data_IF_307572542656
#
_entry.id   IF_307572542656
#
_cell.length_a   1.000
_cell.length_b   1.000
_cell.length_c   1.000
_cell.angle_alpha   90.00
_cell.angle_beta   90.00
_cell.angle_gamma   90.00
#
_symmetry.space_group_name_H-M   'P 1'
#
loop_
_entity.id
_entity.type
_entity.pdbx_description
1 polymer ?
#
# COMPACT_ATOMS: atom_id res chain seq x y z
N UNK A 1 -11.49 2.02 9.55
CA UNK A 1 -10.77 1.33 9.02
C UNK A 1 -11.16 0.10 9.48
N UNK A 2 -10.84 -0.13 11.16
CA UNK A 2 -11.14 -1.72 11.61
C UNK A 2 -11.98 -2.67 11.38
N UNK A 3 -13.24 -1.91 10.85
CA UNK A 3 -14.55 -2.93 10.36
C UNK A 3 -13.68 -3.22 9.07
N UNK A 4 -13.39 -2.81 8.46
CA UNK A 4 -13.63 -3.17 6.89
C UNK A 4 -12.08 -4.40 6.65
N UNK A 5 -11.17 -4.02 7.48
CA UNK A 5 -9.97 -4.62 7.48
C UNK A 5 -10.02 -6.13 8.13
N UNK A 6 -11.07 -6.00 8.97
CA UNK A 6 -11.64 -7.44 9.73
C UNK A 6 -12.21 -8.05 8.90
N UNK A 7 -13.30 -7.58 8.21
CA UNK A 7 -13.76 -7.93 6.99
C UNK A 7 -13.32 -9.30 5.87
N UNK A 8 -12.40 -8.11 5.56
CA UNK A 8 -11.33 -8.58 4.70
C UNK A 8 -10.93 -9.79 4.79
N UNK A 9 -9.96 -9.72 6.51
CA UNK A 9 -8.89 -10.93 6.86
C UNK A 9 -10.49 -11.84 7.39
N UNK A 10 -11.56 -11.71 7.66
CA UNK A 10 -12.39 -12.62 7.63
C UNK A 10 -12.83 -13.22 6.45
N UNK A 11 -12.85 -12.54 5.28
CA UNK A 11 -13.50 -12.90 3.82
C UNK A 11 -12.29 -13.87 3.26
N UNK A 12 -10.87 -13.53 3.57
CA UNK A 12 -9.83 -14.30 3.41
C UNK A 12 -10.02 -15.66 4.26
N UNK A 13 -9.44 -15.41 5.73
CA UNK A 13 -10.12 -17.12 6.24
C UNK A 13 -11.45 -18.34 5.65
N UNK A 14 -12.17 -17.13 5.31
CA UNK A 14 -13.71 -18.03 4.77
C UNK A 14 -13.11 -18.48 3.52
N UNK A 15 -12.25 -18.09 2.78
CA UNK A 15 -12.05 -18.88 1.29
C UNK A 15 -12.95 -17.99 0.20
N UNK A 16 -13.73 -16.88 0.61
CA UNK A 16 -14.47 -16.06 0.05
C UNK A 16 -14.26 -15.53 -1.82
N UNK A 17 -14.99 -15.65 -2.74
CA UNK A 17 -14.29 -15.07 -3.82
C UNK A 17 -13.82 -13.98 -4.03
N UNK A 18 -12.83 -14.38 -5.18
CA UNK A 18 -11.57 -13.30 -5.51
C UNK A 18 -12.88 -11.27 -5.97
N UNK A 19 -13.80 -11.70 -6.55
CA UNK A 19 -14.60 -10.46 -6.31
C UNK A 19 -14.69 -10.12 -5.40
N UNK A 20 -15.33 -10.92 -4.08
CA UNK A 20 -15.61 -10.25 -2.70
C UNK A 20 -14.29 -9.91 -2.23
N UNK A 21 -13.40 -10.04 -2.17
CA UNK A 21 -12.07 -9.71 -2.15
C UNK A 21 -12.00 -8.62 -2.16
N UNK A 22 -11.84 -8.32 -4.11
CA UNK A 22 -11.17 -6.96 -4.59
C UNK A 22 -12.26 -5.91 -4.29
N UNK A 23 -13.74 -5.73 -4.04
CA UNK A 23 -14.67 -5.23 -3.86
C UNK A 23 -14.34 -4.15 -1.75
N UNK A 24 -13.78 -5.58 -1.46
CA UNK A 24 -13.04 -5.37 0.41
C UNK A 24 -11.96 -4.45 -0.14
N UNK A 25 -10.70 -4.86 -0.74
CA UNK A 25 -9.31 -4.20 -1.27
C UNK A 25 -9.59 -2.41 -1.68
N UNK A 26 -10.46 -2.79 -2.51
CA UNK A 26 -11.00 -1.63 -3.19
C UNK A 26 -11.51 -0.65 -2.08
N UNK A 27 -12.50 -0.59 -0.99
CA UNK A 27 -12.93 -0.06 -0.04
C UNK A 27 -12.36 0.19 0.99
N UNK A 28 -10.58 -0.57 1.17
CA UNK A 28 -9.65 -0.13 1.49
C UNK A 28 -9.01 0.87 1.57
N UNK A 29 -8.77 0.99 -0.17
CA UNK A 29 -7.83 1.54 -0.65
C UNK A 29 -8.44 3.15 -0.59
N UNK A 30 -9.61 3.22 -0.83
CA UNK A 30 -10.55 4.70 -0.34
C UNK A 30 -10.10 5.56 0.60
N UNK A 31 -9.66 4.62 1.39
CA UNK A 31 -9.96 5.22 3.62
C UNK A 31 -8.58 4.80 3.87
N UNK A 32 -7.30 4.33 2.93
CA UNK A 32 -5.86 4.05 3.38
C UNK A 32 -5.92 4.79 4.74
N UNK A 33 -5.75 6.40 4.38
CA UNK A 33 -5.20 7.25 4.81
C UNK A 33 -5.74 7.84 6.61
N UNK A 34 -7.02 6.38 6.99
CA UNK A 34 -7.34 6.50 8.17
C UNK A 34 -6.93 4.98 8.92
N UNK A 35 -5.82 4.08 7.94
CA UNK A 35 -5.75 3.16 8.17
C UNK A 35 -4.99 3.17 9.64
N UNK A 36 -4.30 2.42 10.53
CA UNK A 36 -3.29 1.95 10.92
C UNK A 36 -2.46 0.32 10.50
N UNK A 37 -1.84 0.67 11.21
CA UNK A 37 -0.73 -0.61 10.56
C UNK A 37 -1.05 -1.93 10.58
N UNK A 38 -2.51 -2.57 11.87
CA UNK A 38 -2.61 -3.89 12.11
C UNK A 38 -3.68 -3.94 11.44
N UNK A 39 -4.65 -2.59 10.41
CA UNK A 39 -5.42 -2.70 9.77
C UNK A 39 -5.03 -2.90 8.27
N UNK A 40 -3.73 -3.61 7.97
CA UNK A 40 -3.04 -3.38 6.76
C UNK A 40 -2.45 -4.67 6.96
N UNK A 41 -1.79 -5.40 8.36
CA UNK A 41 -1.44 -7.01 8.47
C UNK A 41 -2.84 -7.94 8.21
N UNK A 42 -2.22 -8.43 6.39
CA UNK A 42 -3.41 -9.26 6.18
C UNK A 42 -2.82 -10.39 6.07
N UNK A 43 -2.80 -11.16 6.88
CA UNK A 43 -2.26 -12.89 6.93
C UNK A 43 -2.48 -13.64 5.84
N UNK A 44 -1.64 -14.37 5.64
CA UNK A 44 -1.70 -15.62 4.34
C UNK A 44 -2.97 -16.63 4.89
N UNK A 45 -3.63 -17.28 4.36
CA UNK A 45 -4.93 -18.21 4.53
C UNK A 45 -4.06 -19.74 3.95
N UNK A 46 -2.78 -19.59 4.85
CA UNK A 46 -2.02 -21.12 4.28
C UNK A 46 -1.68 -21.92 5.72
N UNK A 47 -2.70 -22.58 5.96
CA UNK A 47 -2.47 -23.49 7.03
C UNK A 47 -1.36 -24.25 7.08
N UNK A 48 -0.33 -23.64 8.65
CA UNK A 48 0.74 -24.13 8.98
C UNK A 48 2.20 -24.78 8.07
N UNK A 49 2.28 -24.00 6.81
CA UNK A 49 3.94 -24.29 6.46
C UNK A 49 4.49 -23.17 6.73
N UNK A 50 5.16 -23.61 7.56
CA UNK A 50 6.26 -22.70 8.22
C UNK A 50 7.46 -21.71 6.74
N UNK A 51 7.37 -21.82 5.41
CA UNK A 51 7.43 -21.65 4.44
C UNK A 51 7.05 -20.88 3.82
N UNK A 52 5.74 -20.51 4.08
CA UNK A 52 4.83 -19.30 3.63
C UNK A 52 5.08 -17.80 4.44
N UNK A 53 4.81 -16.60 3.22
CA UNK A 53 4.94 -15.45 3.85
C UNK A 53 4.04 -15.34 5.06
N UNK A 54 4.21 -14.67 6.05
CA UNK A 54 3.14 -14.37 7.10
C UNK A 54 2.52 -13.33 6.09
N UNK A 55 2.34 -12.90 5.93
CA UNK A 55 1.13 -11.77 5.11
C UNK A 55 1.48 -11.75 4.05
N UNK A 56 -0.03 -11.61 3.13
CA UNK A 56 -0.75 -11.33 2.00
C UNK A 56 -0.16 -9.97 1.28
N UNK A 57 1.02 -9.77 0.75
CA UNK A 57 1.35 -8.61 0.70
C UNK A 57 0.69 -8.23 -1.09
N UNK A 58 0.12 -9.13 -1.78
CA UNK A 58 -0.60 -9.23 -2.81
C UNK A 58 -1.76 -8.05 -2.62
N UNK A 59 -3.08 -8.26 -1.98
CA UNK A 59 -3.63 -7.63 -1.09
C UNK A 59 -3.10 -6.47 -1.04
N UNK A 60 -2.20 -5.97 0.33
CA UNK A 60 -2.10 -4.80 0.69
C UNK A 60 -1.27 -4.12 -1.11
N UNK A 61 -0.45 -4.56 -2.04
CA UNK A 61 0.22 -3.86 -2.94
C UNK A 61 -1.40 -3.18 -3.69
N UNK A 62 -2.57 -4.14 -3.74
CA UNK A 62 -3.78 -3.82 -4.96
C UNK A 62 -4.30 -2.59 -3.52
N UNK A 63 -4.07 -3.14 -2.31
CA UNK A 63 -5.36 -1.39 -1.96
C UNK A 63 -4.11 -0.03 -1.83
N UNK A 64 -2.94 -0.41 -1.64
CA UNK A 64 -1.95 1.00 -2.44
C UNK A 64 -2.03 1.12 -3.54
N UNK A 65 -2.79 0.87 -4.52
CA UNK A 65 -2.35 0.95 -5.83
C UNK A 65 -4.23 1.64 -6.23
N UNK A 66 -5.20 0.98 -5.66
CA UNK A 66 -6.10 1.64 -5.52
C UNK A 66 -6.23 3.21 -4.76
N UNK A 67 -5.54 3.13 -3.80
CA UNK A 67 -5.36 4.71 -3.03
C UNK A 67 -4.75 5.57 -3.82
N UNK A 68 -3.70 5.06 -5.01
CA UNK A 68 -2.70 5.65 -5.64
C UNK A 68 -3.54 6.07 -7.21
N UNK A 69 -4.58 5.72 -7.36
CA UNK A 69 -5.55 5.80 -8.52
C UNK A 69 -4.86 5.33 -9.52
N UNK A 70 -3.49 4.35 -9.50
CA UNK A 70 -3.01 3.65 -10.50
C UNK A 70 -3.36 3.14 -12.00
N UNK A 71 -4.65 2.79 -11.21
CA UNK A 71 -5.48 1.96 -12.75
C UNK A 71 -6.40 2.78 -13.39
N UNK A 72 -6.52 4.79 -13.14
CA UNK A 72 -7.50 5.37 -13.04
C UNK A 72 -6.93 6.12 -14.46
N UNK A 73 -5.74 6.18 -14.37
CA UNK A 73 -4.73 7.50 -15.04
C UNK A 73 -4.49 6.92 -16.42
N UNK A 74 -5.15 5.91 -16.75
CA UNK A 74 -5.30 5.43 -18.28
C UNK A 74 -6.36 6.25 -19.06
N UNK A 75 -7.46 6.69 -18.92
CA UNK A 75 -8.45 7.38 -19.52
C UNK A 75 -8.97 8.82 -19.42
N UNK A 76 -7.97 9.59 -19.03
CA UNK A 76 -8.37 10.91 -18.64
C UNK A 76 -7.13 11.87 -19.50
N UNK A 77 -6.16 11.58 -20.69
CA UNK A 77 -5.77 11.87 -21.36
C UNK A 77 -6.47 12.63 -22.78
N UNK A 78 -7.16 13.33 -22.40
CA UNK A 78 -8.23 14.06 -23.58
C UNK A 78 -8.60 15.44 -23.15
N UNK A 79 -7.74 16.41 -22.48
CA UNK A 79 -7.85 17.70 -22.99
C UNK A 79 -6.85 18.42 -23.80
N UNK A 80 -7.03 19.06 -24.16
CA UNK A 80 -5.69 19.69 -25.56
C UNK A 80 -5.13 20.51 -24.44
N UNK A 81 -3.67 20.11 -24.49
CA UNK A 81 -2.80 20.42 -23.29
C UNK A 81 -2.29 22.20 -23.78
N UNK A 82 -3.03 23.12 -23.07
CA UNK A 82 -2.33 24.14 -23.08
C UNK A 82 -1.39 24.45 -22.33
N UNK A 83 -0.28 24.94 -23.55
CA UNK A 83 1.18 25.07 -22.87
C UNK A 83 1.44 25.82 -22.05
N UNK A 84 0.81 26.83 -21.27
CA UNK A 84 1.03 28.07 -20.55
C UNK A 84 0.54 28.11 -19.26
N UNK A 85 0.17 26.67 -19.02
CA UNK A 85 -0.18 26.54 -17.21
C UNK A 85 0.39 25.29 -16.06
N UNK A 86 1.37 24.89 -17.05
CA UNK A 86 2.71 23.83 -16.20
C UNK A 86 3.33 24.88 -14.69
N UNK A 87 2.35 25.57 -14.01
CA UNK A 87 2.56 25.70 -12.75
C UNK A 87 2.07 24.39 -11.98
N UNK A 88 3.09 23.21 -11.80
CA UNK A 88 2.69 22.60 -10.63
C UNK A 88 1.72 23.28 -9.23
N UNK A 89 0.76 23.06 -9.00
CA UNK A 89 -0.67 23.72 -7.86
C UNK A 89 -0.03 22.54 -6.94
N UNK A 90 1.37 22.28 -6.81
CA UNK A 90 1.63 21.74 -5.81
C UNK A 90 1.89 22.19 -4.31
N UNK A 91 1.90 23.59 -4.79
CA UNK A 91 2.33 24.87 -3.58
C UNK A 91 1.16 25.45 -2.63
N UNK A 92 -0.17 23.97 -2.47
CA UNK A 92 -0.47 23.75 -1.16
C UNK A 92 0.17 23.37 -0.32
N UNK A 93 0.93 23.78 0.75
CA UNK A 93 1.39 22.71 1.35
C UNK A 93 0.56 22.78 2.62
N UNK A 94 -0.50 21.96 2.58
CA UNK A 94 -1.80 21.54 2.79
C UNK A 94 -3.02 21.35 2.44
N UNK A 95 -3.07 20.74 1.05
CA UNK A 95 -4.25 20.10 0.34
C UNK A 95 -4.59 18.57 1.16
N UNK A 96 -6.04 18.57 1.35
CA UNK A 96 -6.18 17.44 1.87
C UNK A 96 -5.42 16.06 1.44
N UNK A 97 -5.60 15.73 -0.29
CA UNK A 97 -5.11 15.16 -0.64
C UNK A 97 -3.17 14.89 -0.84
N UNK A 98 -2.60 15.79 -0.60
CA UNK A 98 -1.11 15.69 0.02
C UNK A 98 -0.89 15.39 1.42
N UNK A 99 -1.85 15.84 2.25
CA UNK A 99 -2.22 15.25 3.56
C UNK A 99 -2.54 13.88 3.69
N UNK A 100 -2.99 13.40 3.40
CA UNK A 100 -3.30 11.96 3.25
C UNK A 100 -2.10 11.00 2.35
N UNK A 101 -1.52 11.58 1.69
CA UNK A 101 -0.46 11.12 0.65
C UNK A 101 0.91 10.86 2.04
N UNK A 102 1.18 11.71 2.69
CA UNK A 102 2.11 11.87 3.58
C UNK A 102 1.95 10.68 4.26
N UNK A 103 0.54 10.96 5.07
CA UNK A 103 0.03 9.59 6.35
C UNK A 103 -0.05 8.34 5.28
N UNK A 104 -0.77 8.16 4.07
CA UNK A 104 0.07 7.07 3.63
C UNK A 104 1.15 6.49 3.50
N UNK A 105 2.08 7.43 2.85
CA UNK A 105 3.64 7.22 2.67
C UNK A 105 4.14 6.44 4.08
N UNK A 106 3.94 7.05 5.08
CA UNK A 106 4.45 6.75 6.16
C UNK A 106 3.49 5.25 6.84
N UNK A 107 2.68 4.81 6.45
CA UNK A 107 1.68 3.74 7.04
C UNK A 107 2.51 2.38 5.97
N UNK A 108 2.54 2.67 4.43
CA UNK A 108 3.70 1.72 3.93
C UNK A 108 4.97 1.36 4.43
N UNK A 109 5.88 2.59 4.59
CA UNK A 109 7.43 2.63 5.44
C UNK A 109 7.22 1.58 6.61
N UNK A 110 6.05 2.01 7.89
CA UNK A 110 5.75 0.92 8.62
C UNK A 110 5.54 -0.37 8.26
N UNK A 111 4.94 -0.32 7.31
CA UNK A 111 4.56 -1.85 7.06
C UNK A 111 5.32 -2.74 5.87
N UNK A 112 6.21 -1.84 5.55
CA UNK A 112 7.91 -2.92 5.12
C UNK A 112 8.49 -2.99 6.20
N UNK A 113 8.48 -2.04 7.38
CA UNK A 113 9.08 -2.83 7.99
C UNK A 113 8.87 -3.96 8.78
N UNK A 114 7.67 -4.06 9.19
CA UNK A 114 7.17 -5.45 9.86
C UNK A 114 7.23 -6.44 8.43
N UNK A 115 6.88 -6.21 7.23
CA UNK A 115 6.89 -7.67 6.35
C UNK A 115 8.80 -7.78 6.14
N UNK A 116 9.46 -6.88 6.63
CA UNK A 116 10.90 -7.41 6.52
C UNK A 116 11.40 -8.51 7.29
N UNK A 117 10.74 -8.34 8.56
CA UNK A 117 10.92 -9.41 9.73
C UNK A 117 11.04 -11.16 8.97
N UNK A 118 9.67 -10.88 8.17
CA UNK A 118 9.32 -12.13 7.55
C UNK A 118 10.64 -12.82 6.25
N UNK A 119 11.33 -13.73 6.93
CA UNK A 119 12.53 -14.63 6.06
C UNK A 119 12.07 -15.03 4.96
N UNK A 120 10.58 -15.77 4.60
CA UNK A 120 9.38 -15.99 3.67
C UNK A 120 9.86 -15.07 2.32
N UNK A 121 9.73 -13.56 2.95
CA UNK A 121 9.05 -12.48 1.92
C UNK A 121 10.26 -12.71 1.00
N UNK A 122 10.14 -12.41 -0.70
CA UNK A 122 11.20 -12.41 -1.33
C UNK A 122 11.89 -10.76 -1.57
N UNK A 123 13.42 -11.21 -2.38
CA UNK A 123 13.56 -9.80 -2.80
C UNK A 123 12.59 -9.04 -3.76
N UNK A 124 11.74 -9.46 -4.83
CA UNK A 124 10.79 -8.70 -5.71
C UNK A 124 9.71 -8.47 -5.28
N UNK A 125 8.87 -9.32 -4.22
CA UNK A 125 7.86 -8.26 -3.40
C UNK A 125 8.08 -7.33 -2.65
N UNK A 126 9.53 -7.57 -1.96
CA UNK A 126 9.28 -6.32 -1.24
C UNK A 126 10.17 -5.20 -2.03
N UNK A 127 10.59 -4.70 -3.08
CA UNK A 127 10.98 -3.92 -4.12
C UNK A 127 9.22 -3.23 -4.31
N UNK A 128 8.78 -4.13 -5.41
CA UNK A 128 7.17 -3.83 -5.75
C UNK A 128 6.93 -3.21 -4.46
N UNK A 129 6.60 -3.59 -3.24
CA UNK A 129 5.98 -2.37 -1.81
C UNK A 129 6.63 -1.08 -1.90
N UNK A 130 7.87 -1.24 -2.25
CA UNK A 130 8.89 -0.08 -1.86
C UNK A 130 8.72 0.80 -3.06
N UNK A 131 8.59 0.59 -4.46
CA UNK A 131 8.14 0.67 -5.38
C UNK A 131 6.99 1.59 -5.93
N UNK A 132 5.98 1.37 -4.83
CA UNK A 132 4.33 1.68 -5.39
C UNK A 132 4.00 3.31 -5.01
N UNK A 133 5.07 4.04 -4.17
CA UNK A 133 4.58 5.25 -3.95
C UNK A 133 5.48 5.96 -4.82
N UNK A 134 4.94 7.52 -5.68
CA UNK A 134 5.03 7.83 -6.42
C UNK A 134 6.55 9.14 -5.75
N UNK A 135 7.33 9.71 -6.23
CA UNK A 135 8.43 10.30 -5.67
C UNK A 135 8.30 11.70 -4.82
N UNK A 136 6.97 12.13 -5.26
CA UNK A 136 6.65 13.61 -3.81
C UNK A 136 6.30 12.90 -2.45
N UNK A 137 5.88 11.36 -2.39
CA UNK A 137 5.02 11.25 -1.67
C UNK A 137 6.08 10.90 -0.06
N UNK A 138 7.37 10.69 -0.42
CA UNK A 138 8.65 10.02 0.49
C UNK A 138 9.23 11.79 0.64
N UNK A 139 8.67 12.58 1.94
CA UNK A 139 9.52 13.53 2.28
C UNK A 139 10.75 13.39 2.93
N UNK A 140 10.72 12.22 3.69
CA UNK A 140 11.94 11.19 4.36
C UNK A 140 11.75 9.97 4.44
N UNK A 141 12.95 9.41 3.83
CA UNK A 141 13.26 8.32 3.84
C UNK A 141 13.70 7.66 4.80
N UNK A 142 14.08 7.40 6.33
CA UNK A 142 14.46 6.99 7.48
C UNK A 142 13.53 6.05 7.40
N UNK A 143 12.46 5.80 7.42
CA UNK A 143 11.38 4.77 7.66
C UNK A 143 11.46 3.48 6.18
N UNK A 144 11.84 3.68 5.11
CA UNK A 144 12.37 2.83 4.25
C UNK A 144 13.63 2.34 4.30
N UNK A 145 14.70 3.05 4.67
CA UNK A 145 16.21 2.51 4.94
C UNK A 145 15.72 1.72 6.23
N UNK A 146 15.40 1.78 7.27
CA UNK A 146 15.14 0.94 8.43
C UNK A 146 14.80 -0.24 7.89
N UNK A 147 13.33 -0.39 7.08
CA UNK A 147 13.15 -1.52 6.59
C UNK A 147 14.00 -2.39 5.84
N UNK A 148 14.65 -1.24 5.10
CA UNK A 148 15.80 -2.03 4.31
C UNK A 148 16.65 -3.30 4.97
N UNK A 149 16.84 -2.33 5.75
CA UNK A 149 18.22 -2.69 6.27
C UNK A 149 17.69 -4.09 7.72
N UNK A 150 16.53 -4.02 8.16
CA UNK A 150 15.94 -5.20 8.60
C UNK A 150 15.79 -6.34 7.62
N UNK A 151 15.39 -5.93 6.37
CA UNK A 151 15.07 -6.90 5.27
C UNK A 151 16.57 -7.81 4.84
N UNK A 152 17.52 -7.09 4.70
CA UNK A 152 19.24 -7.42 4.60
C UNK A 152 19.58 -8.15 5.54
N UNK A 153 19.15 -7.84 7.11
CA UNK A 153 19.55 -8.62 8.40
C UNK A 153 19.06 -10.02 8.64
N UNK A 154 17.76 -9.90 7.90
CA UNK A 154 16.98 -11.19 8.43
C UNK A 154 17.30 -12.61 7.45
N UNK A 155 17.56 -11.94 6.04
CA UNK A 155 18.24 -12.76 5.17
C UNK A 155 19.89 -13.64 5.28
#
# INVERSE_FOLDING_TARGET
MAFLSSLLKSAIAASASTSCRSDLERRIGLQLDQAIIEDILIPTNLNGNNHCPLYDTDSVLRIFSIFLNLDEDDEEDNHPRDESEMVYDFDSLGSPKQSSIIKVSKLLDNYLAEVALDSNLTPSKFIALAELLPDHARMVYDGLYRAVDIFLKVR
#
